data_IF_483829282596
#
_entry.id   IF_483829282596
#
_cell.length_a   1.000
_cell.length_b   1.000
_cell.length_c   1.000
_cell.angle_alpha   90.00
_cell.angle_beta   90.00
_cell.angle_gamma   90.00
#
_symmetry.space_group_name_H-M   'P 1'
#
loop_
_entity.id
_entity.type
_entity.pdbx_description
1 polymer ?
#
# COMPACT_ATOMS: atom_id res chain seq x y z
N UNK A 1 19.92 8.48 -23.39
CA UNK A 1 18.42 8.02 -23.01
C UNK A 1 18.85 6.29 -22.72
N UNK A 2 18.32 6.07 -21.46
CA UNK A 2 18.51 4.82 -20.82
C UNK A 2 17.42 3.87 -21.13
N UNK A 3 17.27 2.47 -22.14
CA UNK A 3 16.33 1.87 -22.65
C UNK A 3 16.17 1.08 -21.00
N UNK A 4 14.69 2.07 -21.15
CA UNK A 4 13.93 1.09 -19.79
C UNK A 4 13.52 -0.22 -20.01
N UNK A 5 13.67 -1.17 -18.74
CA UNK A 5 13.89 -2.52 -19.08
C UNK A 5 12.56 -2.67 -19.39
N UNK A 6 12.14 -3.38 -20.45
CA UNK A 6 11.03 -3.63 -21.50
C UNK A 6 10.49 -5.40 -20.62
N UNK A 7 10.48 -5.49 -19.23
CA UNK A 7 10.62 -7.16 -19.12
C UNK A 7 9.71 -6.54 -17.85
N UNK A 8 9.29 -5.91 -17.28
CA UNK A 8 8.56 -5.75 -16.02
C UNK A 8 7.40 -5.78 -16.35
N UNK A 9 6.45 -6.62 -16.05
CA UNK A 9 5.44 -7.23 -15.42
C UNK A 9 4.28 -6.79 -15.36
N UNK A 10 3.67 -6.06 -16.17
CA UNK A 10 2.29 -4.85 -16.17
C UNK A 10 1.85 -5.20 -14.50
N UNK A 11 1.27 -3.76 -14.48
CA UNK A 11 0.82 -3.51 -12.79
C UNK A 11 -0.65 -2.97 -13.18
N UNK A 12 -2.00 -3.76 -12.45
CA UNK A 12 -3.16 -3.46 -12.73
C UNK A 12 -3.73 -2.24 -11.87
N UNK A 13 -2.82 -1.95 -10.70
CA UNK A 13 -2.96 -0.49 -9.96
C UNK A 13 -2.49 0.29 -10.34
N UNK A 14 -1.77 0.48 -11.48
CA UNK A 14 -0.93 1.46 -12.32
C UNK A 14 -2.05 2.37 -13.22
N UNK A 15 -2.24 3.49 -12.67
CA UNK A 15 -2.76 4.15 -14.35
C UNK A 15 -1.83 4.71 -15.39
N UNK A 16 -2.06 4.10 -16.58
CA UNK A 16 -1.46 4.63 -17.69
C UNK A 16 0.56 4.70 -17.54
N UNK A 17 0.95 5.78 -17.81
CA UNK A 17 2.17 5.91 -17.75
C UNK A 17 2.49 6.53 -16.34
N UNK A 18 1.70 6.73 -15.76
CA UNK A 18 2.14 7.82 -14.30
C UNK A 18 2.85 6.48 -13.73
N UNK A 19 3.94 7.35 -12.91
CA UNK A 19 4.47 6.89 -11.66
C UNK A 19 3.77 6.13 -10.87
N UNK A 20 3.89 4.40 -10.55
CA UNK A 20 2.90 3.74 -9.41
C UNK A 20 2.68 4.35 -7.61
N UNK A 21 1.58 4.42 -7.62
CA UNK A 21 1.15 5.19 -6.82
C UNK A 21 2.19 4.85 -5.45
N UNK A 22 2.69 3.85 -4.98
CA UNK A 22 3.49 3.29 -4.42
C UNK A 22 5.13 4.48 -4.50
N UNK A 23 5.78 4.30 -5.95
CA UNK A 23 6.40 5.71 -6.30
C UNK A 23 6.00 7.05 -5.94
N UNK A 24 5.02 7.26 -5.76
CA UNK A 24 4.64 8.45 -5.79
C UNK A 24 4.73 9.59 -4.13
N UNK A 25 5.36 10.45 -3.91
CA UNK A 25 5.46 11.13 -2.53
C UNK A 25 4.50 12.48 -2.34
N UNK A 26 4.29 12.81 -3.11
CA UNK A 26 3.41 14.52 -3.43
C UNK A 26 1.81 13.66 -3.29
N UNK A 27 0.90 14.35 -2.40
CA UNK A 27 -0.42 14.09 -2.46
C UNK A 27 -0.75 15.65 -2.28
N UNK A 28 -1.77 15.77 -2.78
CA UNK A 28 -2.53 16.86 -2.81
C UNK A 28 -4.36 16.60 -2.28
N UNK A 29 -4.47 17.75 -1.79
CA UNK A 29 -5.87 17.44 -1.11
C UNK A 29 -6.44 16.71 -0.04
N UNK A 30 -5.45 16.16 0.24
CA UNK A 30 -6.14 15.03 1.46
C UNK A 30 -5.21 15.30 3.16
N UNK A 31 -5.45 16.62 3.13
CA UNK A 31 -4.27 17.06 4.45
C UNK A 31 -5.44 16.54 5.61
N UNK A 32 -6.92 16.60 5.39
CA UNK A 32 -7.40 16.54 6.20
C UNK A 32 -7.58 15.03 7.34
N UNK A 33 -7.70 14.09 5.57
CA UNK A 33 -7.25 12.52 5.87
C UNK A 33 -6.05 12.46 6.08
N UNK A 34 -5.25 12.49 5.86
CA UNK A 34 -3.81 12.18 6.50
C UNK A 34 -3.56 12.91 7.90
N UNK A 35 -4.16 14.05 8.31
CA UNK A 35 -4.28 14.34 9.79
C UNK A 35 -4.78 13.15 10.35
N UNK A 36 -6.12 12.62 10.02
CA UNK A 36 -7.05 11.78 10.89
C UNK A 36 -6.22 10.81 10.71
N UNK A 37 -5.77 10.16 9.98
CA UNK A 37 -4.95 8.62 9.88
C UNK A 37 -3.57 9.07 10.82
N UNK A 38 -2.65 10.22 10.90
CA UNK A 38 -1.68 10.53 12.14
C UNK A 38 -2.31 10.47 13.43
N UNK A 39 -3.47 11.13 13.98
CA UNK A 39 -3.85 10.98 14.81
C UNK A 39 -4.71 9.71 15.17
N UNK A 40 -5.36 9.01 14.75
CA UNK A 40 -6.31 7.33 15.14
C UNK A 40 -4.80 6.50 15.76
N UNK A 41 -3.36 6.70 14.52
CA UNK A 41 -1.88 6.17 14.83
C UNK A 41 -1.19 6.87 16.15
N UNK A 42 -1.46 7.98 16.44
CA UNK A 42 -0.80 8.28 18.02
C UNK A 42 -1.54 7.67 18.88
N UNK A 43 -2.77 8.36 18.62
CA UNK A 43 -3.90 7.61 19.76
C UNK A 43 -3.93 6.07 20.12
N UNK A 44 -3.03 5.47 19.24
CA UNK A 44 -3.21 3.93 19.15
C UNK A 44 -4.93 3.30 18.84
N UNK A 45 -5.91 3.94 17.92
CA UNK A 45 -7.56 4.00 17.48
C UNK A 45 -7.32 3.52 16.34
N UNK A 46 -6.18 2.96 15.78
CA UNK A 46 -6.39 2.45 14.34
C UNK A 46 -7.17 1.52 13.93
N UNK A 47 -8.54 1.62 13.31
CA UNK A 47 -9.10 0.19 12.93
C UNK A 47 -8.52 -0.91 12.73
N UNK A 48 -8.47 -2.14 12.41
CA UNK A 48 -7.76 -3.30 11.75
C UNK A 48 -8.06 -3.23 10.18
N UNK A 49 -9.03 -2.53 9.56
CA UNK A 49 -9.33 -2.39 8.62
C UNK A 49 -9.79 -0.61 7.90
N UNK A 50 -9.19 -0.46 6.69
CA UNK A 50 -9.43 0.76 6.55
C UNK A 50 -9.92 0.41 4.88
N UNK A 51 -11.36 1.56 4.51
CA UNK A 51 -11.72 1.39 3.15
C UNK A 51 -10.87 3.26 3.05
N UNK A 52 -10.59 2.96 1.36
CA UNK A 52 -10.58 4.59 0.83
C UNK A 52 -11.57 4.84 0.02
N UNK A 53 -12.40 5.50 0.25
CA UNK A 53 -13.96 5.91 -0.81
C UNK A 53 -13.52 7.22 -1.53
N UNK A 54 -14.08 7.21 -3.04
CA UNK A 54 -14.31 8.02 -3.80
C UNK A 54 -13.81 8.34 -5.00
N UNK A 55 -14.04 8.95 -5.96
CA UNK A 55 -13.75 8.81 -7.77
C UNK A 55 -12.09 8.35 -7.71
N UNK A 56 -12.00 7.61 -8.83
CA UNK A 56 -11.19 7.42 -9.39
C UNK A 56 -10.24 8.42 -9.66
N UNK A 57 -8.66 8.16 -9.63
CA UNK A 57 -7.55 9.22 -9.74
C UNK A 57 -7.65 10.15 -8.38
N UNK A 58 -8.39 10.27 -7.54
CA UNK A 58 -8.12 11.45 -7.06
C UNK A 58 -7.18 10.97 -5.60
N UNK A 59 -6.45 10.32 -5.95
CA UNK A 59 -4.97 10.02 -5.33
C UNK A 59 -5.21 8.99 -3.89
N UNK A 60 -6.64 8.08 -3.66
CA UNK A 60 -6.53 7.17 -2.37
C UNK A 60 -5.25 5.71 -2.66
N UNK A 61 -5.13 5.32 -3.37
CA UNK A 61 -3.73 4.43 -3.61
C UNK A 61 -2.72 5.15 -3.11
N UNK A 62 -2.40 6.69 -3.59
CA UNK A 62 -1.12 7.48 -3.16
C UNK A 62 -1.40 7.09 -1.46
N UNK A 63 -2.42 7.98 -0.88
CA UNK A 63 -2.44 8.32 0.31
C UNK A 63 -2.06 6.40 1.13
N UNK A 64 -2.84 5.55 0.72
CA UNK A 64 -2.98 4.31 1.64
C UNK A 64 -0.94 3.70 1.22
N UNK A 65 -0.67 3.77 -0.10
CA UNK A 65 1.02 3.79 0.15
C UNK A 65 1.79 5.12 1.26
N UNK A 66 1.08 6.18 1.22
CA UNK A 66 2.30 7.01 1.99
C UNK A 66 1.52 6.36 3.07
N UNK A 67 0.67 6.29 3.92
CA UNK A 67 0.82 5.89 5.13
C UNK A 67 1.29 4.46 5.55
N UNK A 68 1.60 3.68 4.91
CA UNK A 68 1.63 1.67 4.67
C UNK A 68 4.00 2.59 5.07
N UNK A 69 4.11 3.52 3.98
CA UNK A 69 5.75 3.94 4.60
C UNK A 69 5.73 4.33 5.53
N UNK A 70 4.63 5.03 6.25
CA UNK A 70 4.70 5.79 7.59
C UNK A 70 4.81 5.14 8.32
N UNK A 71 4.04 4.03 8.51
CA UNK A 71 3.56 2.80 9.74
C UNK A 71 5.00 2.04 9.51
N UNK A 72 5.68 1.61 8.39
CA UNK A 72 6.90 0.77 8.35
C UNK A 72 8.00 1.82 8.92
N UNK A 73 8.01 3.05 9.01
CA UNK A 73 8.97 4.01 9.26
C UNK A 73 9.27 4.55 10.68
N UNK A 74 7.83 4.12 11.52
CA UNK A 74 7.73 4.48 12.45
C UNK A 74 7.07 3.62 13.28
N UNK A 75 7.18 2.00 13.35
CA UNK A 75 6.97 1.01 14.11
C UNK A 75 5.84 1.64 14.96
N UNK A 76 6.76 2.19 16.50
CA UNK A 76 5.98 2.77 17.81
C UNK A 76 5.38 4.36 17.51
N UNK A 77 3.85 4.07 17.51
CA UNK A 77 3.55 5.04 18.04
C UNK A 77 3.56 6.17 18.72
N UNK A 78 3.81 5.47 19.87
CA UNK A 78 4.02 6.52 20.98
C UNK A 78 5.73 7.24 20.96
N UNK A 79 6.47 7.22 20.04
CA UNK A 79 7.83 7.50 19.30
C UNK A 79 7.62 9.30 19.42
N UNK A 80 8.86 9.73 20.00
CA UNK A 80 9.08 11.02 19.82
C UNK A 80 8.76 12.08 18.55
N UNK A 81 9.40 10.90 17.11
CA UNK A 81 9.11 11.00 16.03
C UNK A 81 7.93 11.28 15.33
N UNK A 82 6.96 10.24 15.89
CA UNK A 82 5.36 10.31 15.64
C UNK A 82 4.79 11.46 16.31
N UNK A 83 5.18 11.76 17.11
CA UNK A 83 4.30 12.66 18.55
C UNK A 83 4.84 14.43 17.56
N UNK A 84 6.06 14.53 16.98
CA UNK A 84 6.15 15.73 16.40
C UNK A 84 6.14 15.93 15.52
N UNK A 85 5.36 14.57 14.63
CA UNK A 85 5.20 14.70 13.17
C UNK A 85 4.12 15.87 12.87
N UNK A 86 3.74 16.01 11.39
CA UNK A 86 2.95 17.10 11.03
C UNK A 86 1.94 16.20 9.66
N UNK A 87 2.72 15.20 9.09
CA UNK A 87 2.28 14.47 7.90
C UNK A 87 2.45 13.11 7.83
N UNK A 88 2.21 12.39 7.24
CA UNK A 88 2.76 10.72 6.46
C UNK A 88 3.94 11.06 5.86
N UNK A 89 4.70 11.95 5.80
CA UNK A 89 5.39 12.38 4.78
C UNK A 89 7.12 11.64 5.70
N UNK A 90 7.14 10.77 4.41
CA UNK A 90 8.70 9.84 5.28
C UNK A 90 9.55 10.26 3.83
N UNK A 91 10.79 10.39 4.37
CA UNK A 91 11.76 10.83 2.93
C UNK A 91 12.14 9.63 2.17
N UNK A 92 12.49 9.84 0.88
CA UNK A 92 12.22 8.65 -0.22
C UNK A 92 13.95 7.70 -0.09
N UNK A 93 14.53 8.66 1.01
CA UNK A 93 16.04 7.69 1.44
C UNK A 93 15.64 6.77 2.69
N UNK A 94 14.70 7.28 3.25
CA UNK A 94 14.19 6.13 4.55
C UNK A 94 14.60 5.14 4.03
N UNK A 95 14.91 3.73 5.29
CA UNK A 95 15.34 2.13 4.39
C UNK A 95 14.00 1.85 4.08
N UNK A 96 12.99 2.22 4.88
CA UNK A 96 11.76 1.76 5.18
C UNK A 96 10.77 2.46 3.73
N UNK A 97 11.26 3.39 3.67
CA UNK A 97 10.37 4.23 2.03
C UNK A 97 10.86 3.32 0.78
N UNK A 98 12.43 2.96 0.60
CA UNK A 98 12.62 2.27 -0.67
C UNK A 98 12.56 0.89 -0.41
N UNK A 99 12.20 0.16 0.84
CA UNK A 99 12.00 -1.19 0.87
C UNK A 99 9.80 -1.47 0.10
N UNK A 100 9.19 -0.12 0.92
CA UNK A 100 7.83 -0.05 0.23
C UNK A 100 7.95 -0.23 -1.64
N UNK A 101 8.75 1.04 -1.86
CA UNK A 101 9.07 1.36 -3.43
C UNK A 101 8.92 -0.05 -3.90
N UNK A 102 10.33 -0.92 -3.16
CA UNK A 102 10.72 -2.22 -4.23
C UNK A 102 10.21 -3.26 -3.72
N UNK A 103 9.16 -3.00 -2.78
CA UNK A 103 7.56 -4.14 -2.36
C UNK A 103 8.79 -5.73 -1.92
N UNK A 104 9.86 -4.87 -1.04
CA UNK A 104 10.62 -5.86 -0.62
C UNK A 104 10.71 -5.79 1.00
N UNK A 105 9.87 -5.64 1.51
CA UNK A 105 9.22 -5.55 3.07
C UNK A 105 8.21 -7.05 3.33
N UNK A 106 9.20 -7.65 3.94
CA UNK A 106 7.99 -8.51 4.36
C UNK A 106 6.76 -9.03 5.20
N UNK A 107 6.42 -7.71 5.71
CA UNK A 107 4.88 -7.39 6.52
C UNK A 107 4.42 -6.62 5.47
N UNK A 108 4.34 -6.42 4.17
CA UNK A 108 3.71 -5.64 3.33
C UNK A 108 3.34 -6.58 2.24
N UNK A 109 1.96 -6.39 1.94
CA UNK A 109 1.23 -7.25 1.20
C UNK A 109 0.68 -6.67 0.39
N UNK A 110 0.50 -6.73 -0.83
CA UNK A 110 -0.30 -6.41 -2.25
C UNK A 110 -1.39 -6.98 -2.70
N UNK A 111 -2.56 -7.38 -2.72
CA UNK A 111 -3.43 -7.79 -3.76
C UNK A 111 -3.83 -6.89 -5.01
N UNK A 112 -4.31 -7.42 -5.78
CA UNK A 112 -4.42 -6.62 -7.42
C UNK A 112 -4.48 -7.75 -8.28
N UNK A 113 -5.02 -7.87 -9.27
CA UNK A 113 -5.36 -8.44 -10.38
C UNK A 113 -3.95 -8.82 -11.19
N UNK A 114 -3.44 -10.22 -10.78
CA UNK A 114 -2.17 -10.71 -11.36
C UNK A 114 -2.00 -10.70 -12.93
N UNK A 115 -1.22 -10.38 -13.62
CA UNK A 115 -1.05 -10.56 -15.30
C UNK A 115 -0.79 -12.04 -15.36
N UNK A 116 -2.14 -12.65 -16.39
CA UNK A 116 -1.91 -13.63 -16.64
C UNK A 116 -0.63 -13.77 -18.22
N UNK A 117 0.54 -14.62 -17.77
CA UNK A 117 1.74 -14.35 -18.89
C UNK A 117 1.10 -15.29 -20.28
N UNK A 118 -0.09 -16.06 -20.27
CA UNK A 118 -0.53 -16.78 -21.45
C UNK A 118 -1.49 -16.22 -22.22
N UNK A 119 -2.13 -15.31 -21.52
CA UNK A 119 -3.02 -14.40 -22.41
C UNK A 119 -2.94 -13.15 -22.77
N UNK A 120 -1.54 -12.59 -22.03
CA UNK A 120 -0.78 -11.23 -22.05
C UNK A 120 -1.82 -10.34 -21.63
N UNK A 121 -2.55 -10.46 -20.38
CA UNK A 121 -3.54 -9.49 -19.94
C UNK A 121 -3.90 -9.41 -18.48
N UNK A 122 -4.37 -8.58 -17.82
CA UNK A 122 -4.88 -9.13 -16.30
C UNK A 122 -5.98 -10.10 -16.27
N UNK A 123 -5.85 -10.71 -15.01
CA UNK A 123 -7.18 -11.27 -14.95
C UNK A 123 -8.31 -10.61 -14.41
N UNK A 124 -9.15 -10.71 -14.76
CA UNK A 124 -11.31 -9.76 -14.36
C UNK A 124 -10.72 -9.24 -13.22
N UNK A 125 -10.24 -10.65 -12.26
CA UNK A 125 -10.60 -10.20 -10.94
C UNK A 125 -10.05 -10.56 -10.06
N UNK A 126 -9.50 -10.32 -8.65
CA UNK A 126 -8.55 -10.50 -7.58
C UNK A 126 -8.90 -11.76 -7.43
N UNK A 127 -8.50 -13.48 -7.65
CA UNK A 127 -8.38 -14.42 -7.68
C UNK A 127 -8.61 -14.63 -5.78
N UNK A 128 -9.29 -15.67 -5.64
CA UNK A 128 -9.92 -16.27 -4.41
C UNK A 128 -8.77 -17.03 -3.66
N UNK A 129 -7.82 -17.52 -4.37
CA UNK A 129 -6.41 -18.05 -4.16
C UNK A 129 -5.34 -17.09 -3.33
N UNK A 130 -5.12 -16.39 -4.55
CA UNK A 130 -4.39 -14.82 -4.35
C UNK A 130 -5.15 -14.60 -2.23
N UNK A 131 -6.35 -14.62 -2.02
CA UNK A 131 -6.79 -13.73 -0.74
C UNK A 131 -6.95 -14.96 0.33
N UNK A 132 -7.04 -15.85 -0.03
CA UNK A 132 -6.48 -16.93 1.00
C UNK A 132 -4.78 -17.37 1.21
N UNK A 133 -3.68 -16.90 0.33
CA UNK A 133 -2.21 -17.27 0.43
C UNK A 133 -2.44 -15.80 1.49
N UNK A 134 -2.80 -14.34 1.32
CA UNK A 134 -2.63 -13.84 2.18
C UNK A 134 -3.18 -13.91 3.73
N UNK A 135 -4.76 -14.41 3.39
CA UNK A 135 -5.07 -14.75 5.25
C UNK A 135 -4.21 -15.57 5.61
N UNK A 136 -3.49 -16.89 5.17
CA UNK A 136 -2.45 -17.76 5.46
C UNK A 136 -1.54 -16.98 5.99
N UNK A 137 -0.48 -15.86 5.38
CA UNK A 137 0.44 -15.40 5.53
C UNK A 137 -0.12 -14.32 6.75
N UNK A 138 -0.97 -13.76 6.75
CA UNK A 138 -1.03 -12.64 8.10
C UNK A 138 -1.39 -14.03 9.19
N UNK A 139 -1.49 -14.86 9.32
CA UNK A 139 -1.33 -16.04 10.73
C UNK A 139 -0.09 -16.53 11.52
N UNK A 140 0.95 -16.25 10.21
CA UNK A 140 2.09 -16.31 10.72
C UNK A 140 2.64 -15.50 11.66
N UNK A 141 3.50 -15.37 12.23
CA UNK A 141 4.10 -14.74 13.40
C UNK A 141 4.94 -13.82 12.53
N UNK A 142 4.81 -12.36 12.78
CA UNK A 142 5.11 -11.13 12.55
C UNK A 142 7.11 -11.48 12.22
N UNK A 143 7.42 -10.74 11.53
CA UNK A 143 8.66 -10.98 11.29
C UNK A 143 9.67 -10.23 12.64
N UNK A 144 8.57 -9.22 13.21
CA UNK A 144 9.37 -8.28 13.80
C UNK A 144 8.48 -7.71 14.85
N UNK A 145 8.99 -6.91 15.39
CA UNK A 145 7.74 -5.77 16.46
C UNK A 145 6.85 -4.88 15.75
N UNK A 146 6.97 -4.89 14.28
CA UNK A 146 6.17 -3.74 13.72
C UNK A 146 4.65 -3.85 13.07
N UNK A 147 4.58 -3.21 12.11
CA UNK A 147 3.38 -3.63 11.70
C UNK A 147 3.19 -4.52 10.47
N UNK A 148 1.89 -5.22 10.55
CA UNK A 148 2.04 -6.13 9.22
C UNK A 148 0.39 -5.39 8.59
N UNK A 149 0.36 -4.96 6.91
CA UNK A 149 -0.37 -4.16 6.04
C UNK A 149 -0.24 -5.26 5.06
N UNK A 150 -1.91 -4.91 4.63
CA UNK A 150 -1.88 -5.52 3.75
C UNK A 150 -2.92 -4.56 2.40
N UNK A 151 -2.49 -4.09 1.15
CA UNK A 151 -3.11 -3.42 0.39
C UNK A 151 -4.20 -4.06 -0.27
N UNK A 152 -5.20 -3.78 -0.70
CA UNK A 152 -5.85 -4.20 -2.14
C UNK A 152 -6.30 -3.15 -2.74
N UNK A 153 -5.60 -2.96 -3.77
CA UNK A 153 -6.09 -1.97 -5.00
C UNK A 153 -6.55 -2.77 -6.50
N UNK A 154 -7.58 -2.34 -7.08
CA UNK A 154 -8.65 -1.97 -6.05
C UNK A 154 -9.90 -3.20 -5.36
N UNK A 155 -10.63 -2.79 -4.43
CA UNK A 155 -11.59 -3.74 -3.53
C UNK A 155 -12.75 -4.02 -4.70
N UNK A 156 -13.01 -3.13 -5.42
CA UNK A 156 -13.96 -3.61 -6.13
C UNK A 156 -13.76 -4.85 -7.06
N UNK A 157 -12.41 -4.97 -7.43
CA UNK A 157 -11.91 -6.81 -8.09
C UNK A 157 -12.09 -7.76 -7.41
N UNK A 158 -12.04 -7.71 -5.84
CA UNK A 158 -12.48 -8.80 -5.49
C UNK A 158 -13.96 -9.57 -5.72
N UNK A 159 -13.71 -10.42 -6.49
CA UNK A 159 -15.26 -11.55 -6.34
C UNK A 159 -15.66 -11.66 -5.67
N UNK A 160 -17.28 -12.83 -5.99
CA UNK A 160 -18.09 -12.08 -5.03
C UNK A 160 -17.58 -13.36 -3.95
N UNK A 161 -16.79 -14.34 -4.32
CA UNK A 161 -16.50 -15.50 -3.23
C UNK A 161 -15.11 -15.41 -2.60
N UNK A 162 -14.35 -13.92 -2.79
CA UNK A 162 -13.40 -13.48 -1.84
C UNK A 162 -13.43 -12.37 -1.14
N UNK A 163 -14.52 -11.91 -0.78
CA UNK A 163 -15.36 -10.37 -0.38
C UNK A 163 -15.80 -10.76 1.00
#
# INVERSE_FOLDING_TARGET
>A
MSKADNNATPESDRFGETPHPRMTYELFGHDETERQLLEAYRNRKLPQSLILAGPEGIGKATLAWRFVRFLMANPDPASSLVNAANSLFVDHDHPAARKVEALAHSDIFLLRREWNLQRKRHYTEIRVDDVRELIGRFQQSASGNGWRTAIIDPVDDLNHNSA
#
